data_IF_659222929563
#
_entry.id   IF_659222929563
#
_cell.length_a   1.000
_cell.length_b   1.000
_cell.length_c   1.000
_cell.angle_alpha   90.00
_cell.angle_beta   90.00
_cell.angle_gamma   90.00
#
_symmetry.space_group_name_H-M   'P 1'
#
loop_
_entity.id
_entity.type
_entity.pdbx_description
1 polymer ?
#
# COMPACT_ATOMS: atom_id res chain seq x y z
N UNK A 1 20.86 6.15 -17.80
CA UNK A 1 19.48 6.08 -18.06
C UNK A 1 19.24 6.45 -16.89
N UNK A 2 17.59 7.20 -16.43
CA UNK A 2 17.30 7.10 -15.06
C UNK A 2 16.80 6.26 -14.94
N UNK A 3 16.92 5.34 -13.38
CA UNK A 3 16.54 4.05 -12.68
C UNK A 3 14.97 4.56 -12.05
N UNK A 4 13.78 3.92 -12.79
CA UNK A 4 12.20 4.28 -12.22
C UNK A 4 11.70 3.12 -11.57
N UNK A 5 11.04 3.55 -10.34
CA UNK A 5 10.52 2.97 -9.66
C UNK A 5 8.97 3.34 -9.88
N UNK A 6 7.80 2.32 -9.96
CA UNK A 6 6.60 2.95 -9.54
C UNK A 6 6.03 2.37 -8.06
N UNK A 7 5.56 3.20 -7.43
CA UNK A 7 5.29 3.29 -6.19
C UNK A 7 3.69 3.34 -5.77
N UNK A 8 3.36 2.54 -5.03
CA UNK A 8 1.62 2.41 -5.10
C UNK A 8 0.93 2.64 -3.77
N UNK A 9 0.18 3.99 -4.11
CA UNK A 9 -0.65 3.80 -2.12
C UNK A 9 -1.36 3.17 -1.44
N UNK A 10 -0.92 3.13 -0.09
CA UNK A 10 -2.19 1.93 0.95
C UNK A 10 -3.48 2.73 1.14
N UNK A 11 -4.23 2.03 1.70
CA UNK A 11 -5.46 2.51 2.28
C UNK A 11 -5.23 3.50 3.16
N UNK A 12 -6.28 4.20 2.97
CA UNK A 12 -6.19 6.17 3.46
C UNK A 12 -6.16 6.81 2.56
N UNK A 13 -5.66 6.74 1.33
CA UNK A 13 -5.51 7.22 0.20
C UNK A 13 -6.64 7.57 -0.89
N UNK A 14 -7.92 6.62 -0.74
CA UNK A 14 -9.12 6.41 -1.15
C UNK A 14 -9.81 7.80 -1.59
N UNK A 15 -9.90 8.31 -1.88
CA UNK A 15 -11.54 9.18 -2.85
C UNK A 15 -12.05 8.93 -3.48
N UNK A 16 -13.74 9.52 -3.39
CA UNK A 16 -14.21 9.43 -4.56
C UNK A 16 -14.13 10.39 -5.73
N UNK A 17 -14.47 9.50 -6.74
CA UNK A 17 -13.92 9.78 -7.91
C UNK A 17 -12.45 9.52 -8.74
N UNK A 18 -11.70 8.74 -7.41
CA UNK A 18 -10.73 8.24 -8.45
C UNK A 18 -10.63 7.09 -9.09
N UNK A 19 -9.72 7.58 -10.52
CA UNK A 19 -9.66 6.62 -11.14
C UNK A 19 -11.02 6.81 -12.76
N UNK A 20 -11.84 7.71 -12.35
CA UNK A 20 -13.17 8.00 -12.83
C UNK A 20 -13.08 8.76 -14.31
N UNK A 21 -12.11 9.54 -14.57
CA UNK A 21 -11.28 9.94 -16.26
C UNK A 21 -10.30 8.80 -16.72
N UNK A 22 -9.70 7.97 -16.13
CA UNK A 22 -8.97 7.08 -16.38
C UNK A 22 -10.36 6.02 -17.21
N UNK A 23 -11.81 5.25 -16.94
CA UNK A 23 -12.56 4.82 -16.82
C UNK A 23 -12.98 5.50 -18.29
N UNK A 24 -13.37 6.77 -18.23
CA UNK A 24 -14.62 7.62 -18.69
C UNK A 24 -13.74 7.66 -20.21
N UNK A 25 -12.22 7.97 -20.39
CA UNK A 25 -11.49 8.65 -21.23
C UNK A 25 -10.41 7.24 -21.96
N UNK A 26 -10.53 6.52 -21.35
CA UNK A 26 -9.60 5.33 -22.24
C UNK A 26 -10.18 4.07 -21.62
N UNK A 27 -10.36 3.13 -22.77
CA UNK A 27 -10.78 2.01 -23.20
C UNK A 27 -9.83 0.99 -21.99
N UNK A 28 -8.31 0.70 -21.68
CA UNK A 28 -8.34 0.20 -21.05
C UNK A 28 -8.50 0.55 -19.98
N UNK A 29 -8.65 1.66 -18.75
CA UNK A 29 -8.68 1.40 -17.95
C UNK A 29 -10.24 1.46 -17.55
N UNK A 30 -11.19 1.75 -18.55
CA UNK A 30 -12.64 0.92 -18.47
C UNK A 30 -12.47 -0.68 -18.71
N UNK A 31 -11.80 -1.13 -19.24
CA UNK A 31 -11.61 -2.97 -18.91
C UNK A 31 -11.51 -3.46 -17.91
N UNK A 32 -10.35 -2.71 -17.00
CA UNK A 32 -9.71 -2.91 -15.75
C UNK A 32 -10.93 -2.90 -14.61
N UNK A 33 -11.56 -1.78 -14.76
CA UNK A 33 -13.00 -1.49 -14.06
C UNK A 33 -14.08 -2.41 -14.44
N UNK A 34 -14.37 -2.95 -15.44
CA UNK A 34 -15.30 -3.68 -16.52
C UNK A 34 -14.90 -5.29 -15.22
N UNK A 35 -13.59 -5.63 -15.70
CA UNK A 35 -13.21 -6.77 -15.18
C UNK A 35 -13.14 -7.19 -14.13
N UNK A 36 -12.92 -5.68 -13.12
CA UNK A 36 -13.21 -5.65 -11.27
C UNK A 36 -14.57 -5.89 -11.12
N UNK A 37 -15.45 -5.37 -12.45
CA UNK A 37 -16.87 -5.52 -11.47
C UNK A 37 -17.51 -7.23 -11.42
N UNK A 38 -17.02 -7.77 -12.93
CA UNK A 38 -17.28 -9.00 -13.05
C UNK A 38 -16.82 -10.25 -12.09
N UNK A 39 -15.21 -10.18 -11.86
CA UNK A 39 -14.86 -10.30 -10.65
C UNK A 39 -15.62 -10.78 -9.18
N UNK A 40 -15.29 -9.18 -9.02
CA UNK A 40 -16.29 -9.25 -7.31
C UNK A 40 -17.73 -8.78 -7.52
N UNK A 41 -18.30 -9.04 -8.38
CA UNK A 41 -19.71 -8.89 -8.10
C UNK A 41 -20.70 -7.70 -7.66
N UNK A 42 -19.76 -6.94 -7.49
CA UNK A 42 -20.36 -5.57 -8.10
C UNK A 42 -19.59 -4.38 -8.51
N UNK A 43 -20.62 -3.26 -8.88
CA UNK A 43 -20.12 -2.23 -9.43
C UNK A 43 -18.65 -1.81 -8.96
N UNK A 44 -17.77 -1.81 -9.38
CA UNK A 44 -16.20 -0.92 -8.66
C UNK A 44 -16.31 0.58 -9.14
N UNK A 45 -16.54 0.56 -10.15
CA UNK A 45 -16.60 1.94 -10.69
C UNK A 45 -18.01 3.23 -9.89
N UNK A 46 -19.27 2.59 -9.77
CA UNK A 46 -20.46 2.96 -8.68
C UNK A 46 -19.42 2.95 -7.97
N UNK A 47 -19.09 1.90 -7.35
CA UNK A 47 -18.64 2.60 -5.42
C UNK A 47 -17.27 3.20 -5.54
N UNK A 48 -16.48 3.45 -6.61
CA UNK A 48 -15.56 4.31 -6.67
C UNK A 48 -15.68 5.74 -7.10
N UNK A 49 -17.01 6.00 -8.13
CA UNK A 49 -17.13 7.25 -8.49
C UNK A 49 -18.19 8.22 -7.90
N UNK A 50 -19.21 7.61 -7.03
CA UNK A 50 -20.35 7.99 -6.54
C UNK A 50 -20.04 7.61 -4.86
N UNK A 51 -20.48 8.64 -4.17
CA UNK A 51 -20.57 8.72 -2.63
C UNK A 51 -21.44 7.90 -2.38
N UNK A 52 -20.31 7.11 -1.57
CA UNK A 52 -20.79 6.25 -0.43
C UNK A 52 -19.85 6.11 0.54
N UNK A 53 -21.11 4.89 1.67
CA UNK A 53 -20.13 4.93 3.04
C UNK A 53 -19.31 3.45 2.66
N UNK A 54 -19.57 2.82 1.65
CA UNK A 54 -18.77 1.73 1.59
C UNK A 54 -17.02 1.52 1.01
N UNK A 55 -16.79 2.57 0.44
CA UNK A 55 -15.51 3.02 0.32
C UNK A 55 -14.08 2.95 0.95
N UNK A 56 -15.01 3.71 2.47
CA UNK A 56 -14.52 3.11 3.40
C UNK A 56 -13.88 2.22 4.52
N UNK A 57 -14.64 1.36 4.06
CA UNK A 57 -14.73 -0.21 4.59
C UNK A 57 -13.23 -0.74 4.13
N UNK A 58 -12.74 -1.45 4.81
CA UNK A 58 -10.98 -2.20 4.53
C UNK A 58 -11.40 -2.71 3.20
N UNK A 59 -12.90 -4.06 3.45
CA UNK A 59 -13.10 -4.98 2.60
C UNK A 59 -13.26 -4.19 0.69
N UNK A 60 -13.51 -3.59 0.60
CA UNK A 60 -13.82 -2.84 -0.96
C UNK A 60 -13.21 -1.56 -1.05
N UNK A 61 -12.37 -1.02 -0.20
CA UNK A 61 -11.44 0.22 -0.11
C UNK A 61 -10.18 -0.91 -0.75
N UNK A 62 -9.72 -1.55 -0.79
CA UNK A 62 -8.05 -2.49 -0.80
C UNK A 62 -8.61 -2.71 -2.59
N UNK A 63 -10.27 -3.42 -2.80
CA UNK A 63 -10.29 -3.72 -3.74
C UNK A 63 -10.23 -2.64 -5.14
N UNK A 64 -11.33 -1.71 -4.74
CA UNK A 64 -10.90 -0.16 -5.26
C UNK A 64 -9.90 0.71 -5.65
N UNK A 65 -9.08 0.49 -4.84
CA UNK A 65 -7.66 0.84 -4.63
C UNK A 65 -6.71 0.17 -5.89
N UNK A 66 -6.78 -0.87 -5.44
CA UNK A 66 -6.04 -1.87 -6.45
C UNK A 66 -6.22 -1.85 -7.93
N UNK A 67 -7.47 -2.03 -8.08
CA UNK A 67 -8.17 -1.87 -9.71
C UNK A 67 -7.79 -0.49 -10.05
N UNK A 68 -8.32 0.88 -8.84
CA UNK A 68 -7.46 1.80 -9.64
C UNK A 68 -6.53 2.13 -9.95
N UNK A 69 -5.12 1.65 -9.23
CA UNK A 69 -3.52 1.56 -9.47
C UNK A 69 -3.43 0.97 -10.46
N UNK A 70 -3.96 -0.05 -10.70
CA UNK A 70 -3.80 -0.98 -12.29
C UNK A 70 -4.07 -0.64 -13.50
N UNK A 71 -5.73 0.31 -13.23
CA UNK A 71 -6.10 0.50 -14.31
C UNK A 71 -5.10 2.49 -15.15
N UNK A 72 -4.60 2.98 -14.04
CA UNK A 72 -3.43 3.97 -13.95
C UNK A 72 -2.08 3.48 -14.91
N UNK A 73 -1.73 2.43 -13.83
CA UNK A 73 -0.18 1.53 -14.31
C UNK A 73 -0.45 1.33 -16.17
N UNK A 74 -1.59 0.48 -16.42
CA UNK A 74 -1.74 0.27 -17.60
C UNK A 74 -1.68 1.38 -18.95
N UNK A 75 -2.34 2.64 -18.34
CA UNK A 75 -2.56 3.35 -19.47
C UNK A 75 -1.47 4.09 -19.66
N UNK A 76 -0.40 4.12 -18.61
CA UNK A 76 0.87 4.71 -18.46
C UNK A 76 2.14 3.90 -19.24
N UNK A 77 1.89 2.48 -18.81
CA UNK A 77 2.47 1.44 -19.93
C UNK A 77 2.00 1.21 -21.55
N UNK A 78 0.94 1.75 -21.86
CA UNK A 78 0.81 2.26 -23.31
C UNK A 78 1.55 3.35 -23.92
N UNK A 79 1.63 4.23 -22.82
CA UNK A 79 2.54 5.64 -22.97
C UNK A 79 4.12 4.62 -23.51
N UNK A 80 4.22 3.81 -23.04
CA UNK A 80 6.23 3.29 -23.33
C UNK A 80 6.87 3.75 -21.43
N UNK A 81 6.36 3.84 -20.83
CA UNK A 81 6.71 4.23 -19.56
C UNK A 81 6.78 2.92 -18.40
N UNK A 82 8.09 2.13 -18.19
CA UNK A 82 7.71 1.50 -17.47
C UNK A 82 9.14 1.21 -15.99
N UNK A 83 8.40 0.90 -15.24
CA UNK A 83 9.66 0.85 -14.03
C UNK A 83 10.82 -0.28 -14.24
N UNK A 84 11.92 0.15 -13.56
CA UNK A 84 12.90 -1.28 -13.53
C UNK A 84 12.78 -1.69 -11.85
N UNK A 85 12.04 -1.00 -10.96
CA UNK A 85 11.61 -1.88 -9.90
C UNK A 85 10.13 -1.50 -9.48
N UNK A 86 9.47 -1.96 -8.49
CA UNK A 86 8.11 -1.66 -7.87
C UNK A 86 8.17 -2.04 -6.51
N UNK A 87 7.46 -1.23 -5.99
CA UNK A 87 6.95 -0.95 -4.74
C UNK A 87 5.75 -0.74 -3.95
N UNK A 88 4.79 -1.05 -3.10
CA UNK A 88 3.72 -0.84 -2.82
C UNK A 88 3.46 -1.03 -0.94
N UNK A 89 2.95 0.28 -0.87
CA UNK A 89 2.40 0.58 0.61
C UNK A 89 1.33 -0.54 1.26
N UNK A 90 1.35 -1.52 2.29
CA UNK A 90 0.47 -2.60 2.29
C UNK A 90 -0.17 -2.79 1.38
N UNK A 91 -1.59 -2.68 1.10
CA UNK A 91 -1.90 -3.24 -0.26
C UNK A 91 -1.69 -2.61 -1.56
N UNK A 92 -0.46 -1.76 -1.56
CA UNK A 92 -0.20 -1.33 -2.64
C UNK A 92 0.82 -2.53 -3.36
N UNK A 93 1.21 -2.94 -2.14
CA UNK A 93 2.67 -4.46 -2.56
C UNK A 93 1.44 -4.74 -4.05
N UNK A 94 -0.01 -5.27 -3.91
CA UNK A 94 -0.62 -6.25 -4.98
C UNK A 94 -0.34 -5.48 -6.51
N UNK A 95 -0.31 -4.17 -5.98
CA UNK A 95 -0.05 -2.91 -7.42
C UNK A 95 1.29 -3.69 -7.87
N UNK A 96 2.34 -3.28 -7.40
CA UNK A 96 3.84 -3.70 -7.42
C UNK A 96 3.92 -4.88 -7.73
N UNK A 97 3.26 -6.15 -7.60
CA UNK A 97 3.45 -7.71 -8.36
C UNK A 97 2.59 -7.68 -9.63
N UNK A 98 1.56 -6.76 -9.69
CA UNK A 98 1.31 -6.28 -10.87
C UNK A 98 2.22 -5.85 -11.82
N UNK A 99 2.86 -4.69 -11.72
CA UNK A 99 3.70 -4.13 -12.26
C UNK A 99 4.86 -4.93 -12.29
N UNK A 100 5.07 -6.17 -11.48
CA UNK A 100 6.29 -6.96 -11.96
C UNK A 100 6.30 -8.40 -12.49
N UNK A 101 4.88 -7.83 -12.91
CA UNK A 101 4.80 -9.07 -13.98
C UNK A 101 4.38 -10.59 -13.23
N UNK A 102 4.29 -10.61 -11.94
CA UNK A 102 4.10 -11.66 -11.20
C UNK A 102 2.40 -11.86 -10.85
N UNK A 103 1.77 -11.12 -10.78
CA UNK A 103 0.27 -11.44 -10.48
C UNK A 103 -0.11 -10.53 -11.82
N UNK A 104 -1.33 -11.72 -12.32
CA UNK A 104 -2.46 -11.24 -13.56
C UNK A 104 -2.94 -9.76 -12.61
N UNK A 105 -3.69 -9.10 -13.37
CA UNK A 105 -4.57 -8.52 -12.56
C UNK A 105 -5.98 -8.59 -12.17
N UNK A 106 -6.24 -9.69 -12.55
CA UNK A 106 -7.42 -10.32 -12.07
C UNK A 106 -7.26 -10.97 -10.66
N UNK A 107 -5.87 -11.45 -10.53
CA UNK A 107 -5.86 -12.38 -9.59
C UNK A 107 -5.44 -11.66 -8.42
N UNK A 108 -4.42 -10.51 -8.85
CA UNK A 108 -4.29 -9.00 -7.84
C UNK A 108 -6.15 -8.51 -6.82
N UNK A 109 -6.72 -8.43 -7.80
CA UNK A 109 -7.76 -7.69 -7.43
C UNK A 109 -8.94 -8.95 -6.59
N UNK A 110 -8.78 -10.12 -6.94
CA UNK A 110 -9.49 -11.04 -6.23
C UNK A 110 -9.04 -11.42 -4.95
N UNK A 111 -7.78 -11.27 -4.81
CA UNK A 111 -6.63 -11.51 -3.50
C UNK A 111 -6.70 -10.66 -2.68
N UNK A 112 -6.60 -9.34 -2.88
CA UNK A 112 -7.00 -8.11 -2.44
C UNK A 112 -8.25 -8.23 -1.89
N UNK A 113 -9.11 -8.29 -2.31
CA UNK A 113 -10.55 -8.38 -1.94
C UNK A 113 -10.37 -9.35 -0.60
N UNK A 114 -10.08 -10.68 -0.65
CA UNK A 114 -10.13 -11.83 0.22
C UNK A 114 -9.38 -11.37 1.34
N UNK A 115 -7.93 -10.59 0.88
CA UNK A 115 -7.57 -9.70 2.18
C UNK A 115 -7.69 -9.28 2.96
N UNK A 116 -9.15 -8.10 2.16
CA UNK A 116 -9.41 -7.16 3.61
C UNK A 116 -10.62 -7.66 3.98
N UNK A 117 -11.48 -8.58 3.62
CA UNK A 117 -12.35 -9.67 4.11
C UNK A 117 -11.39 -10.10 4.98
N UNK A 118 -10.69 -10.33 5.13
CA UNK A 118 -10.06 -11.44 6.21
C UNK A 118 -9.40 -10.49 7.03
N UNK A 119 -9.09 -9.79 6.77
CA UNK A 119 -8.21 -8.47 7.84
C UNK A 119 -9.06 -7.67 8.53
N UNK A 120 -10.37 -7.56 7.90
CA UNK A 120 -11.76 -6.71 8.76
C UNK A 120 -12.44 -7.65 9.68
N UNK A 121 -12.28 -9.00 9.27
CA UNK A 121 -13.02 -9.37 10.30
C UNK A 121 -12.37 -10.67 11.06
N UNK A 122 -10.96 -10.30 11.08
CA UNK A 122 -9.65 -10.94 11.94
C UNK A 122 -10.01 -10.48 13.38
N UNK A 123 -10.27 -9.25 13.69
CA UNK A 123 -10.62 -8.56 14.76
C UNK A 123 -11.80 -7.65 15.10
N UNK A 124 -12.79 -8.26 16.84
CA UNK A 124 -13.78 -7.47 16.67
C UNK A 124 -13.63 -5.90 16.91
N UNK A 125 -14.69 -5.31 16.44
CA UNK A 125 -14.58 -3.81 16.52
C UNK A 125 -14.34 -3.06 17.92
N UNK A 126 -13.59 -2.57 17.86
CA UNK A 126 -13.00 -1.81 19.21
C UNK A 126 -12.33 -2.86 20.19
N UNK A 127 -11.64 -3.74 19.71
CA UNK A 127 -10.87 -4.66 20.49
C UNK A 127 -9.47 -3.93 19.76
N UNK A 128 -8.88 -3.90 18.43
CA UNK A 128 -7.57 -3.28 18.27
C UNK A 128 -7.68 -1.72 18.08
N UNK A 129 -6.84 -0.93 18.05
CA UNK A 129 -6.50 0.32 17.09
C UNK A 129 -5.18 0.45 16.41
N UNK A 130 -4.93 1.67 16.11
CA UNK A 130 -3.88 1.97 15.65
C UNK A 130 -3.75 3.43 15.61
N UNK A 131 -2.40 4.01 15.52
CA UNK A 131 -1.95 5.67 16.24
C UNK A 131 -0.75 5.67 15.19
N UNK A 132 -0.92 7.05 14.97
CA UNK A 132 0.04 7.59 13.90
C UNK A 132 1.31 8.31 14.86
N UNK A 133 2.25 8.17 15.40
CA UNK A 133 3.29 9.01 15.98
C UNK A 133 4.00 9.84 15.30
N UNK A 134 4.31 11.10 15.72
CA UNK A 134 4.64 12.09 14.75
C UNK A 134 6.05 12.88 15.34
N UNK A 135 6.98 13.23 14.66
CA UNK A 135 8.01 13.89 15.03
C UNK A 135 8.96 13.00 16.47
N UNK A 136 8.94 12.03 16.12
CA UNK A 136 10.05 10.79 16.82
C UNK A 136 10.09 10.01 16.11
N UNK A 137 11.42 9.33 16.73
CA UNK A 137 12.47 8.62 16.17
C UNK A 137 11.79 7.08 16.28
N UNK A 138 12.01 6.26 15.17
CA UNK A 138 11.49 4.61 15.63
C UNK A 138 12.26 4.07 16.40
N UNK A 139 13.28 4.76 16.69
CA UNK A 139 14.48 3.27 18.12
C UNK A 139 13.48 3.83 19.01
N UNK A 140 13.04 5.51 19.25
CA UNK A 140 12.68 5.78 20.78
C UNK A 140 11.56 5.50 20.95
N UNK A 141 10.58 5.69 19.66
CA UNK A 141 9.31 4.38 20.13
C UNK A 141 9.54 3.57 19.92
N UNK A 142 10.21 2.76 19.18
CA UNK A 142 10.28 0.88 20.03
C UNK A 142 10.66 0.80 21.29
N UNK A 143 12.06 1.57 21.80
CA UNK A 143 12.47 1.43 23.25
C UNK A 143 11.24 1.58 24.45
N UNK A 144 9.95 2.52 24.19
CA UNK A 144 8.82 3.00 24.90
C UNK A 144 7.61 2.22 24.49
N UNK A 145 8.05 1.38 23.37
CA UNK A 145 6.50 0.02 23.65
C UNK A 145 6.74 -1.11 23.98
N UNK A 146 8.45 -1.23 23.92
CA UNK A 146 9.33 -2.78 24.41
C UNK A 146 8.65 -2.68 25.52
N UNK A 147 8.09 -2.16 26.11
CA UNK A 147 7.48 -2.35 27.73
C UNK A 147 6.15 -2.88 27.87
N UNK A 148 5.50 -2.18 26.74
CA UNK A 148 4.00 -2.49 26.58
C UNK A 148 3.54 -3.84 25.57
N UNK A 149 3.01 -4.67 26.56
CA UNK A 149 2.75 -6.11 25.67
C UNK A 149 1.19 -5.33 24.83
N UNK A 150 1.08 -6.44 23.97
CA UNK A 150 0.04 -6.14 23.10
C UNK A 150 0.13 -4.76 21.95
N UNK A 151 0.79 -3.76 21.50
CA UNK A 151 1.34 -2.82 21.07
C UNK A 151 2.84 -3.17 19.97
N UNK A 152 2.75 -2.99 18.82
CA UNK A 152 4.06 -2.99 18.03
C UNK A 152 3.94 -2.01 16.35
N UNK A 153 5.04 -1.34 16.68
CA UNK A 153 5.12 -0.92 15.48
C UNK A 153 4.40 -1.62 13.95
N UNK A 154 3.62 -0.61 13.25
CA UNK A 154 2.71 -0.85 12.18
C UNK A 154 3.58 -0.67 11.11
N UNK A 155 3.56 0.48 10.49
CA UNK A 155 4.44 1.40 9.72
C UNK A 155 5.40 2.06 10.01
N UNK A 156 6.50 1.63 9.12
CA UNK A 156 7.34 2.93 9.02
C UNK A 156 7.62 3.79 7.76
N UNK A 157 6.60 4.89 7.79
CA UNK A 157 6.28 5.54 6.98
C UNK A 157 7.36 6.22 6.36
N UNK A 158 7.99 7.40 7.27
CA UNK A 158 9.06 7.83 7.02
C UNK A 158 10.11 8.86 8.16
N UNK A 159 11.05 9.42 7.87
CA UNK A 159 11.52 9.62 9.16
C UNK A 159 10.43 10.93 10.05
N UNK A 160 10.19 10.53 11.52
CA UNK A 160 9.19 11.33 12.35
C UNK A 160 7.77 10.51 11.86
N UNK A 161 7.48 10.10 11.07
CA UNK A 161 6.19 9.13 11.10
C UNK A 161 5.77 7.75 10.91
N UNK A 162 5.08 7.27 12.15
CA UNK A 162 5.34 5.79 12.76
C UNK A 162 3.81 5.42 13.03
N UNK A 163 3.76 4.52 12.73
CA UNK A 163 2.34 4.23 12.92
C UNK A 163 2.22 2.73 13.86
N UNK A 164 1.68 2.97 14.84
CA UNK A 164 1.46 2.00 16.12
C UNK A 164 0.49 1.53 15.83
N UNK A 165 0.44 -0.30 16.18
CA UNK A 165 -0.81 -1.22 15.90
C UNK A 165 -0.84 -1.91 16.93
N UNK A 166 -1.81 -2.55 17.40
CA UNK A 166 -2.29 -3.66 18.48
C UNK A 166 -3.58 -3.56 19.51
N UNK A 167 -3.72 -4.01 20.57
CA UNK A 167 -4.93 -3.72 21.50
C UNK A 167 -4.96 -2.44 21.44
N UNK A 168 -6.37 -2.47 21.51
CA UNK A 168 -7.16 -0.71 21.96
C UNK A 168 -6.14 -0.20 23.50
N UNK A 169 -6.48 -0.74 24.43
CA UNK A 169 -5.96 -0.05 25.57
C UNK A 169 -4.12 -0.19 25.72
N UNK A 170 -3.41 -0.79 24.74
CA UNK A 170 -2.04 -0.50 24.88
C UNK A 170 -1.50 -0.09 23.90
N UNK A 171 -2.51 0.47 22.48
CA UNK A 171 -2.08 1.48 21.92
C UNK A 171 -2.55 2.52 22.63
N UNK A 172 -3.59 2.87 23.29
CA UNK A 172 -3.88 3.86 23.94
C UNK A 172 -2.97 4.56 25.12
N UNK A 173 -2.21 3.37 25.94
CA UNK A 173 -1.02 3.42 27.00
C UNK A 173 0.37 4.09 26.11
N UNK A 174 0.35 3.21 25.26
CA UNK A 174 1.30 3.61 24.69
C UNK A 174 1.53 5.45 23.98
N UNK A 175 0.51 5.49 23.06
CA UNK A 175 0.01 6.75 23.00
C UNK A 175 0.51 8.04 24.25
N UNK A 176 -0.22 7.81 25.02
CA UNK A 176 -0.06 8.38 26.60
C UNK A 176 1.92 8.76 26.81
N UNK A 177 2.31 7.37 26.70
CA UNK A 177 3.62 6.97 27.61
C UNK A 177 4.34 7.60 26.19
N UNK A 178 4.46 7.79 24.66
CA UNK A 178 4.86 8.16 23.49
C UNK A 178 5.07 9.99 23.94
N UNK A 179 3.93 10.31 24.21
CA UNK A 179 3.90 12.02 24.59
C UNK A 179 5.02 12.59 25.51
N UNK A 180 4.45 11.66 26.78
CA UNK A 180 5.72 12.06 27.91
C UNK A 180 7.07 11.62 27.31
N UNK A 181 7.29 11.12 26.48
CA UNK A 181 8.69 10.57 25.84
C UNK A 181 9.42 11.64 24.81
N UNK A 182 8.04 12.78 24.19
CA UNK A 182 8.56 13.34 23.53
C UNK A 182 7.91 13.74 22.22
N UNK A 183 6.98 12.61 21.97
CA UNK A 183 6.41 12.55 20.90
C UNK A 183 5.37 13.74 20.49
N UNK A 184 5.58 14.95 19.42
CA UNK A 184 4.95 16.16 19.10
C UNK A 184 3.45 15.51 18.97
N UNK A 185 3.09 14.47 18.33
CA UNK A 185 1.65 14.18 18.73
C UNK A 185 1.41 12.48 18.55
N UNK A 186 0.47 12.13 19.14
CA UNK A 186 -0.25 10.65 18.98
C UNK A 186 -1.55 10.53 18.46
N UNK A 187 -1.96 10.11 17.84
CA UNK A 187 -2.95 10.22 16.74
C UNK A 187 -3.67 9.27 16.72
N UNK A 188 -5.21 9.04 17.67
CA UNK A 188 -5.83 7.59 17.34
C UNK A 188 -6.44 7.88 15.60
N UNK A 189 -5.93 6.58 14.67
CA UNK A 189 -6.32 6.70 13.48
C UNK A 189 -7.96 6.14 13.54
N UNK A 190 -8.43 6.43 12.02
CA UNK A 190 -9.95 6.51 12.52
C UNK A 190 -10.16 5.05 11.56
N UNK A 191 -9.66 3.55 11.88
CA UNK A 191 -9.73 2.82 11.33
C UNK A 191 -10.29 1.32 12.16
N UNK A 192 -10.65 0.33 11.03
CA UNK A 192 -11.41 -0.59 11.65
C UNK A 192 -10.89 -1.73 12.04
N UNK A 193 -9.28 -1.97 12.40
CA UNK A 193 -8.99 -2.65 12.96
C UNK A 193 -7.16 -2.66 13.39
N UNK A 194 -6.71 -3.56 14.11
CA UNK A 194 -5.51 -3.74 14.42
C UNK A 194 -4.62 -4.09 13.12
N UNK A 195 -4.33 -3.12 12.25
CA UNK A 195 -3.66 -3.85 10.97
C UNK A 195 -1.99 -4.07 10.95
N UNK A 196 -1.63 -4.78 10.44
CA UNK A 196 0.21 -5.20 10.50
C UNK A 196 0.26 -5.32 11.90
N UNK A 197 -0.35 -6.27 13.01
CA UNK A 197 0.06 -6.55 14.04
C UNK A 197 -0.35 -8.39 14.28
N UNK A 198 0.25 -9.02 15.10
CA UNK A 198 0.19 -10.05 15.43
C UNK A 198 -0.81 -10.69 15.79
N UNK A 199 -2.24 -9.40 16.00
CA UNK A 199 -3.33 -9.96 16.34
C UNK A 199 -3.90 -10.52 14.64
N UNK A 200 -3.43 -9.80 13.43
CA UNK A 200 -3.70 -10.74 12.59
C UNK A 200 -3.44 -11.93 11.74
N UNK A 201 -2.49 -12.49 12.29
CA UNK A 201 -1.74 -13.70 12.36
C UNK A 201 -2.98 -14.92 11.83
N UNK A 202 -3.84 -15.14 12.50
CA UNK A 202 -4.61 -16.24 11.59
C UNK A 202 -5.67 -15.38 10.62
N UNK A 203 -5.78 -14.33 10.18
CA UNK A 203 -5.83 -13.75 8.91
C UNK A 203 -4.94 -13.86 7.83
N UNK A 204 -3.27 -13.70 8.55
CA UNK A 204 -2.19 -14.34 7.32
C UNK A 204 -2.45 -15.61 6.72
N UNK A 205 -2.76 -16.48 7.80
CA UNK A 205 -2.62 -18.41 7.47
C UNK A 205 -3.92 -18.46 6.71
N UNK A 206 -5.27 -17.67 6.82
CA UNK A 206 -6.06 -18.19 5.90
C UNK A 206 -6.00 -17.05 4.49
N UNK A 207 -5.09 -16.31 4.68
CA UNK A 207 -4.42 -15.69 3.34
C UNK A 207 -3.83 -16.65 2.38
N UNK A 208 -3.15 -17.22 3.27
CA UNK A 208 -2.25 -18.38 2.77
C UNK A 208 -3.01 -19.14 1.99
N UNK A 209 -4.38 -19.94 2.53
CA UNK A 209 -4.97 -20.66 2.01
C UNK A 209 -5.68 -20.21 0.15
N UNK A 210 -6.14 -18.89 0.87
CA UNK A 210 -6.85 -18.46 -0.81
C UNK A 210 -5.32 -18.04 -2.06
N UNK A 211 -4.27 -18.03 -0.93
CA UNK A 211 -3.00 -17.57 -2.58
C UNK A 211 -2.43 -19.15 -3.10
N UNK A 212 -3.29 -20.06 -2.15
CA UNK A 212 -2.78 -21.43 -2.76
C UNK A 212 -3.27 -21.43 -4.37
N UNK A 213 -4.63 -20.91 -4.33
CA UNK A 213 -5.27 -21.09 -5.62
C UNK A 213 -4.97 -19.93 -6.56
N UNK A 214 -3.74 -18.96 -6.29
CA UNK A 214 -3.35 -18.23 -7.24
C UNK A 214 -2.07 -18.43 -7.93
N UNK A 215 -2.16 -18.29 -9.24
CA UNK A 215 -0.54 -18.65 -9.75
C UNK A 215 0.47 -17.29 -9.77
N UNK A 216 1.58 -17.60 -9.20
CA UNK A 216 2.53 -16.32 -9.07
C UNK A 216 3.72 -16.87 -10.47
N UNK A 217 3.63 -15.65 -11.38
CA UNK A 217 4.28 -15.67 -12.45
C UNK A 217 6.10 -15.18 -12.15
N UNK A 218 7.04 -16.03 -12.64
CA UNK A 218 8.25 -15.32 -12.75
C UNK A 218 8.45 -13.82 -12.97
N UNK A 219 8.62 -12.94 -12.17
CA UNK A 219 9.28 -11.53 -11.99
C UNK A 219 9.79 -11.12 -13.52
N UNK A 220 9.13 -10.21 -13.77
CA UNK A 220 9.84 -9.59 -15.04
C UNK A 220 10.63 -8.36 -14.74
N UNK A 221 10.38 -8.11 -13.29
CA UNK A 221 11.48 -6.50 -12.54
C UNK A 221 11.43 -7.34 -10.98
N UNK A 222 12.11 -6.72 -10.47
CA UNK A 222 12.11 -7.47 -9.08
C UNK A 222 10.94 -6.19 -8.44
N UNK A 223 10.50 -6.70 -7.47
CA UNK A 223 9.31 -5.53 -6.53
C UNK A 223 10.31 -5.84 -5.19
N UNK A 224 9.43 -4.97 -3.86
CA UNK A 224 10.53 -4.57 -2.74
C UNK A 224 9.76 -4.74 -1.75
N UNK A 225 9.86 -6.19 -0.67
CA UNK A 225 8.87 -6.18 -0.21
C UNK A 225 8.57 -5.59 1.04
N UNK A 226 7.14 -5.45 1.60
CA UNK A 226 7.16 -4.57 2.48
C UNK A 226 7.89 -5.43 3.94
N UNK A 227 7.55 -6.31 4.06
CA UNK A 227 8.26 -7.16 5.22
C UNK A 227 9.70 -7.09 5.45
N UNK A 228 10.28 -7.33 4.68
CA UNK A 228 12.24 -7.22 4.67
C UNK A 228 12.65 -5.95 4.31
N UNK A 229 11.74 -4.78 3.58
CA UNK A 229 12.50 -3.55 2.67
C UNK A 229 13.68 -4.75 1.52
N UNK A 230 13.45 -5.61 1.19
CA UNK A 230 14.45 -6.33 0.29
C UNK A 230 14.20 -6.35 -1.52
N UNK A 231 14.76 -6.15 -2.31
CA UNK A 231 14.63 -6.74 -3.55
C UNK A 231 13.99 -8.25 -3.42
N UNK A 232 12.76 -8.52 -4.25
CA UNK A 232 12.12 -9.75 -4.61
C UNK A 232 12.14 -10.24 -5.59
N UNK A 233 13.19 -11.41 -6.10
CA UNK A 233 13.41 -11.37 -7.35
C UNK A 233 12.90 -12.95 -7.74
N UNK A 234 12.29 -14.07 -6.83
CA UNK A 234 11.82 -14.86 -6.99
C UNK A 234 10.42 -15.42 -6.60
N UNK A 235 9.35 -15.39 -7.45
CA UNK A 235 8.27 -16.00 -7.81
C UNK A 235 7.78 -16.55 -6.36
N UNK A 236 9.10 -17.82 -6.21
CA UNK A 236 8.20 -18.87 -4.74
C UNK A 236 8.61 -17.82 -3.31
N UNK A 237 9.42 -17.03 -3.16
CA UNK A 237 9.18 -15.88 -2.12
C UNK A 237 8.08 -15.25 -2.02
N UNK A 238 7.25 -14.80 -3.20
CA UNK A 238 5.62 -14.05 -3.31
C UNK A 238 4.86 -14.24 -1.94
N UNK A 239 4.47 -15.68 -1.80
CA UNK A 239 2.87 -16.04 -0.85
C UNK A 239 3.70 -16.04 0.55
N UNK A 240 4.90 -16.45 0.90
CA UNK A 240 5.29 -16.20 2.29
C UNK A 240 5.11 -14.89 2.66
N UNK A 241 5.89 -13.99 1.58
CA UNK A 241 6.06 -12.47 1.95
C UNK A 241 4.28 -11.97 2.28
N UNK A 242 3.41 -11.87 1.85
CA UNK A 242 2.39 -11.72 1.19
C UNK A 242 1.54 -11.92 2.79
N UNK A 243 1.58 -13.51 3.10
CA UNK A 243 1.17 -14.15 4.27
C UNK A 243 1.37 -13.67 5.86
N UNK A 244 2.96 -12.87 5.65
CA UNK A 244 3.44 -12.70 6.54
C UNK A 244 3.17 -11.09 6.85
N UNK A 245 2.97 -10.08 5.87
CA UNK A 245 2.64 -8.42 5.83
C UNK A 245 1.79 -8.90 6.23
N UNK A 246 0.19 -9.54 6.19
CA UNK A 246 -1.02 -8.85 7.02
C UNK A 246 -0.57 -8.45 8.76
N UNK A 247 0.15 -9.29 9.57
CA UNK A 247 0.49 -9.94 10.69
C UNK A 247 1.94 -8.76 11.40
N UNK A 248 2.78 -8.09 10.10
CA UNK A 248 3.94 -7.55 10.03
C UNK A 248 4.20 -6.15 9.87
N UNK A 249 4.99 -5.27 10.19
CA UNK A 249 5.64 -3.86 10.31
C UNK A 249 5.41 -3.86 8.34
N UNK A 250 5.03 -2.68 7.97
CA UNK A 250 5.64 -2.30 6.92
C UNK A 250 6.50 -1.32 6.63
N UNK A 251 7.91 -1.89 6.01
CA UNK A 251 8.97 -0.91 6.32
C UNK A 251 9.46 -0.10 4.69
N UNK A 252 8.04 0.73 5.39
CA UNK A 252 8.35 1.70 3.75
C UNK A 252 9.52 2.52 3.78
N UNK A 253 9.88 3.22 4.60
CA UNK A 253 10.79 4.00 4.99
C UNK A 253 12.33 3.26 4.32
N UNK A 254 12.59 1.91 4.92
CA UNK A 254 13.38 0.97 4.50
C UNK A 254 13.31 0.73 3.34
N UNK A 255 12.37 0.26 2.27
CA UNK A 255 12.35 0.01 1.19
C UNK A 255 12.30 0.74 0.09
N UNK A 256 12.32 2.51 0.70
CA UNK A 256 12.90 3.64 -0.22
C UNK A 256 13.69 3.27 -0.02
N UNK A 257 14.74 3.22 0.99
CA UNK A 257 16.50 3.63 1.43
C UNK A 257 16.87 2.11 0.64
N UNK A 258 16.23 1.33 0.45
CA UNK A 258 16.70 0.31 -0.64
C UNK A 258 16.77 0.61 -2.23
N UNK A 259 15.81 0.98 -2.20
CA UNK A 259 15.69 1.61 -3.92
C UNK A 259 16.78 2.91 -4.32
N UNK A 260 16.64 3.77 -2.94
CA UNK A 260 18.29 4.95 -3.38
C UNK A 260 19.19 4.11 -3.66
N UNK A 261 19.56 3.21 -2.99
CA UNK A 261 21.14 2.31 -2.64
C UNK A 261 21.21 1.74 -3.91
N UNK A 262 20.08 1.41 -4.39
CA UNK A 262 20.60 0.59 -5.53
C UNK A 262 20.30 1.67 -7.27
N UNK A 263 20.05 2.95 -6.94
CA UNK A 263 20.39 3.93 -7.82
C UNK A 263 19.04 4.31 -8.49
N UNK A 264 17.99 4.25 -7.93
CA UNK A 264 16.52 4.38 -8.30
C UNK A 264 16.52 5.91 -7.74
N UNK A 265 16.40 6.89 -9.02
CA UNK A 265 16.79 8.09 -9.27
C UNK A 265 15.02 8.45 -9.50
N UNK A 266 14.40 8.17 -10.15
CA UNK A 266 12.77 9.10 -10.32
C UNK A 266 11.87 7.96 -9.69
N UNK A 267 10.90 8.51 -9.19
CA UNK A 267 9.91 7.56 -8.25
C UNK A 267 8.82 8.15 -9.11
N UNK A 268 7.33 7.21 -9.24
CA UNK A 268 6.30 7.56 -9.94
C UNK A 268 5.23 7.03 -8.95
N UNK A 269 4.57 7.84 -8.31
CA UNK A 269 3.55 7.37 -7.59
C UNK A 269 2.17 7.46 -8.41
N UNK A 270 1.77 6.35 -8.22
CA UNK A 270 0.29 5.50 -9.39
C UNK A 270 -0.59 5.25 -8.13
N UNK A 271 -1.87 6.17 -8.39
CA UNK A 271 -2.80 5.87 -7.74
C UNK A 271 -3.26 7.27 -6.80
N UNK A 272 -4.57 7.49 -6.25
CA UNK A 272 -4.85 8.31 -5.75
C UNK A 272 -4.27 9.13 -4.87
N UNK A 273 -4.35 10.28 -4.31
CA UNK A 273 -3.74 11.50 -3.50
C UNK A 273 -2.27 11.38 -3.73
N UNK A 274 -1.55 11.88 -2.82
CA UNK A 274 0.01 12.05 -2.97
C UNK A 274 0.84 11.89 -1.88
N UNK A 275 0.56 10.82 -0.92
CA UNK A 275 0.68 10.29 0.50
C UNK A 275 2.11 9.70 0.09
N UNK A 276 2.83 8.75 -0.58
CA UNK A 276 3.92 8.68 -1.08
C UNK A 276 5.04 9.74 -1.34
N UNK A 277 4.55 10.43 -2.21
CA UNK A 277 5.39 11.74 -2.35
C UNK A 277 5.94 12.50 -1.31
N UNK A 278 4.21 12.36 -0.70
CA UNK A 278 5.15 13.17 0.90
C UNK A 278 5.64 12.66 1.94
N UNK A 279 5.92 11.85 1.44
CA UNK A 279 6.97 10.66 2.26
C UNK A 279 8.35 11.25 2.06
N UNK A 280 8.38 10.66 0.77
CA UNK A 280 9.57 10.63 0.04
C UNK A 280 9.97 12.01 -0.09
N UNK A 281 9.48 13.08 0.29
CA UNK A 281 10.02 14.47 0.71
C UNK A 281 10.81 14.55 1.89
N UNK A 282 10.21 13.83 2.88
CA UNK A 282 10.94 13.52 4.22
C UNK A 282 12.52 12.57 4.39
N UNK A 283 12.46 11.54 3.47
CA UNK A 283 13.44 10.95 3.31
C UNK A 283 14.64 11.02 2.57
N UNK A 284 14.07 11.46 1.05
CA UNK A 284 14.97 12.06 -0.18
C UNK A 284 14.13 13.34 -0.76
N UNK A 285 15.22 14.21 -0.54
CA UNK A 285 14.59 15.38 -1.12
C UNK A 285 15.40 15.52 -2.76
N UNK A 286 16.68 15.23 -3.12
CA UNK A 286 16.96 15.37 -3.99
C UNK A 286 16.64 14.08 -5.40
N UNK A 287 15.68 13.04 -5.10
CA UNK A 287 15.52 12.06 -6.20
C UNK A 287 14.03 12.97 -7.00
N UNK A 288 13.80 12.57 -7.73
CA UNK A 288 12.05 13.12 -8.73
C UNK A 288 11.35 12.06 -8.14
N UNK A 289 10.44 12.86 -7.69
CA UNK A 289 8.97 12.23 -7.77
C UNK A 289 8.13 12.75 -8.66
N UNK A 290 7.49 12.16 -9.38
CA UNK A 290 5.91 12.11 -10.04
C UNK A 290 4.38 11.64 -9.24
N UNK A 291 4.38 11.82 -10.11
CA UNK A 291 2.32 11.30 -9.46
C UNK A 291 1.29 11.31 -10.58
N UNK A 292 0.78 10.01 -10.66
CA UNK A 292 -0.19 10.15 -11.66
C UNK A 292 -1.77 9.49 -10.49
N UNK A 293 -2.44 10.55 -10.29
CA UNK A 293 -3.73 10.75 -9.80
C UNK A 293 -4.77 10.78 -10.94
N UNK A 294 -4.53 11.47 -12.00
CA UNK A 294 -5.63 12.07 -12.97
C UNK A 294 -5.08 11.64 -14.18
N UNK A 295 -5.86 11.18 -15.36
CA UNK A 295 -5.23 11.25 -16.68
C UNK A 295 -4.42 12.43 -17.19
N UNK A 296 -4.83 13.46 -16.95
CA UNK A 296 -3.66 14.38 -17.45
C UNK A 296 -2.05 14.36 -17.18
N UNK A 297 -2.53 13.75 -16.03
CA UNK A 297 -0.37 13.54 -15.28
C UNK A 297 0.11 12.77 -16.11
N UNK A 298 -0.31 11.49 -16.95
CA UNK A 298 -0.04 10.49 -17.27
C UNK A 298 1.10 11.65 -18.78
N UNK A 299 0.45 12.08 -19.31
CA UNK A 299 1.34 13.34 -20.14
C UNK A 299 2.88 13.97 -19.66
N UNK A 300 2.06 14.24 -18.72
CA UNK A 300 3.32 15.16 -17.59
C UNK A 300 4.42 14.43 -17.48
N UNK A 301 3.98 12.88 -16.83
CA UNK A 301 5.02 12.19 -16.71
C UNK A 301 5.90 11.93 -17.87
N UNK A 302 5.18 11.36 -18.71
CA UNK A 302 5.79 10.93 -20.32
C UNK A 302 6.48 12.41 -20.42
N UNK A 303 6.28 13.82 -20.20
CA UNK A 303 7.35 14.62 -21.18
C UNK A 303 8.29 14.70 -20.23
N UNK A 304 8.07 14.98 -18.82
CA UNK A 304 9.08 14.96 -17.78
C UNK A 304 10.10 13.60 -17.85
N UNK A 305 9.68 12.51 -17.83
CA UNK A 305 10.62 11.58 -18.03
C UNK A 305 11.54 11.63 -19.78
N UNK A 306 11.34 12.06 -20.60
CA UNK A 306 12.18 12.45 -21.61
C UNK A 306 12.64 13.69 -22.16
N UNK A 307 12.47 14.39 -21.06
CA UNK A 307 14.02 15.83 -20.46
C UNK A 307 15.05 15.38 -19.82
#
# INVERSE_FOLDING_TARGET
MSKIAFIYPGQGAQVCGMGQDFYEQTEIGKQVFDLATEILGFSVSELCFTKNDRLDITEYTQAAMVTTSIAMTKVLEEKGVKPDVAAGLSLGEYCALYAAGAMTEKDAIATVRQRGILMQEAVPVGQGAMAAILAMDASAIEEVISGIDGVQIANYNCPGQIVISGKKEAVETACEKLKEAGAKRAIMLNVSGPFHSRMLTGAGEKLGEVLEQVEIHPLSIPYVANVTAEYVTDAADVKPLLMKQVSSSVRWEQSVRAMLADGVDTFIEIGPGKTLAGFMKKIDRTVKVLNIEKLEDVDKVVEELRC
#
